data_IF_903059548790
#
_entry.id   IF_903059548790
#
_cell.length_a   1.000
_cell.length_b   1.000
_cell.length_c   1.000
_cell.angle_alpha   90.00
_cell.angle_beta   90.00
_cell.angle_gamma   90.00
#
_symmetry.space_group_name_H-M   'P 1'
#
loop_
_entity.id
_entity.type
_entity.pdbx_description
1 polymer ?
#
# COMPACT_ATOMS: atom_id res chain seq x y z
N UNK A 1 -4.24 -9.07 -23.84
CA UNK A 1 -4.33 -9.88 -22.66
C UNK A 1 -5.73 -9.10 -21.99
N UNK A 2 -6.15 -10.38 -21.56
CA UNK A 2 -7.54 -10.80 -20.51
C UNK A 2 -7.79 -9.43 -19.61
N UNK A 3 -8.51 -8.48 -19.83
CA UNK A 3 -9.05 -7.26 -18.11
C UNK A 3 -8.92 -8.38 -17.50
N UNK A 4 -7.87 -8.44 -15.99
CA UNK A 4 -8.09 -9.71 -15.50
C UNK A 4 -9.37 -8.66 -14.21
N UNK A 5 -10.31 -9.21 -14.34
CA UNK A 5 -11.59 -8.84 -13.23
C UNK A 5 -11.81 -9.43 -12.11
N UNK A 6 -10.98 -9.08 -11.27
CA UNK A 6 -11.43 -9.85 -9.84
C UNK A 6 -12.81 -9.42 -9.48
N UNK A 7 -13.82 -10.22 -9.83
CA UNK A 7 -15.31 -10.44 -9.39
C UNK A 7 -15.68 -10.91 -7.61
N UNK A 8 -15.66 -9.91 -6.47
CA UNK A 8 -16.03 -9.89 -5.73
C UNK A 8 -14.91 -11.23 -4.85
N UNK A 9 -13.62 -11.26 -5.35
CA UNK A 9 -12.93 -11.71 -4.63
C UNK A 9 -11.64 -10.84 -3.89
N UNK A 10 -11.17 -11.25 -2.77
CA UNK A 10 -10.56 -10.00 -1.95
C UNK A 10 -9.26 -10.01 -2.52
N UNK A 11 -8.83 -8.25 -2.61
CA UNK A 11 -7.93 -8.20 -3.01
C UNK A 11 -7.07 -6.97 -1.93
N UNK A 12 -5.92 -7.46 -1.56
CA UNK A 12 -4.93 -6.60 -0.68
C UNK A 12 -4.23 -5.78 -1.60
N UNK A 13 -4.54 -4.53 -1.80
CA UNK A 13 -3.46 -3.34 -2.90
C UNK A 13 -2.30 -3.23 -1.58
N UNK A 14 -1.07 -2.87 -2.44
CA UNK A 14 0.14 -2.42 -0.92
C UNK A 14 0.82 -1.32 -1.87
N UNK A 15 1.14 -0.19 -1.21
CA UNK A 15 2.35 0.38 -1.34
C UNK A 15 2.89 0.66 -0.04
N UNK A 16 4.10 1.54 -0.49
CA UNK A 16 4.81 2.13 0.62
C UNK A 16 4.84 3.70 0.48
N UNK A 17 5.38 4.75 1.78
CA UNK A 17 5.59 6.01 1.59
C UNK A 17 6.99 6.22 2.55
N UNK A 18 7.50 7.14 2.29
CA UNK A 18 9.23 6.98 3.09
C UNK A 18 10.19 6.81 2.15
N UNK A 19 11.13 6.54 3.06
CA UNK A 19 12.28 5.64 2.86
C UNK A 19 13.14 5.00 3.22
N UNK A 20 13.33 3.88 3.24
CA UNK A 20 13.77 2.61 4.42
C UNK A 20 15.74 2.85 4.49
N UNK A 21 16.10 4.16 3.93
CA UNK A 21 17.40 4.79 3.48
C UNK A 21 17.65 5.23 5.37
N UNK A 22 18.45 6.45 4.97
CA UNK A 22 18.96 7.36 5.74
C UNK A 22 18.38 8.42 5.92
N UNK A 23 17.09 8.77 4.65
CA UNK A 23 15.70 9.89 4.58
C UNK A 23 15.21 9.79 5.53
N UNK A 24 14.71 10.40 6.15
CA UNK A 24 13.51 10.81 6.96
C UNK A 24 13.14 10.10 8.43
N UNK A 25 12.66 10.11 9.09
CA UNK A 25 12.43 9.56 10.52
C UNK A 25 11.37 8.70 10.25
N UNK A 26 10.50 8.34 9.49
CA UNK A 26 9.34 7.49 9.13
C UNK A 26 9.13 6.68 7.74
N UNK A 27 9.28 5.40 7.94
CA UNK A 27 8.93 4.50 6.85
C UNK A 27 7.29 3.66 7.48
N UNK A 28 6.73 4.20 5.66
CA UNK A 28 5.08 3.01 6.52
C UNK A 28 4.77 2.15 5.06
N UNK A 29 4.21 0.97 5.60
CA UNK A 29 3.59 0.71 4.24
C UNK A 29 2.09 0.76 4.87
N UNK A 30 1.38 0.65 3.61
CA UNK A 30 -0.26 1.16 3.86
C UNK A 30 -0.61 -0.06 2.72
N UNK A 31 -1.60 -0.61 3.05
CA UNK A 31 -2.76 -1.39 2.55
C UNK A 31 -4.32 -1.00 2.32
N UNK A 32 -5.02 -1.07 1.05
CA UNK A 32 -6.33 -1.29 0.99
C UNK A 32 -6.61 -2.18 0.56
N UNK A 33 -7.64 -3.10 1.45
CA UNK A 33 -8.26 -4.41 1.36
C UNK A 33 -9.75 -3.94 1.00
N UNK A 34 -10.39 -4.92 -0.24
CA UNK A 34 -11.56 -4.68 -0.71
C UNK A 34 -11.61 -5.62 -1.55
N UNK A 35 -12.90 -5.81 -1.64
CA UNK A 35 -14.02 -6.92 -2.80
C UNK A 35 -14.61 -6.39 -3.78
N UNK A 36 -13.99 -4.94 -3.52
CA UNK A 36 -14.92 -4.11 -4.49
C UNK A 36 -13.82 -3.50 -5.60
N UNK A 37 -12.34 -3.96 -6.29
CA UNK A 37 -11.29 -3.93 -6.81
C UNK A 37 -12.09 -3.05 -8.08
N UNK A 38 -12.84 -3.14 -9.19
CA UNK A 38 -13.28 -2.44 -10.25
C UNK A 38 -14.02 -1.06 -9.65
N UNK A 39 -14.76 -0.94 -8.50
CA UNK A 39 -15.18 0.50 -8.00
C UNK A 39 -14.28 1.19 -7.55
N UNK A 40 -13.15 0.86 -7.33
CA UNK A 40 -11.62 1.28 -6.91
C UNK A 40 -11.04 1.99 -7.75
N UNK A 41 -10.48 0.87 -8.77
CA UNK A 41 -10.05 1.49 -9.97
C UNK A 41 -11.00 2.46 -10.67
N UNK A 42 -12.38 2.11 -10.88
CA UNK A 42 -12.85 3.21 -12.43
C UNK A 42 -12.81 4.73 -11.24
N UNK A 43 -12.96 4.79 -9.92
CA UNK A 43 -12.87 6.42 -9.48
C UNK A 43 -11.76 6.69 -9.64
N UNK A 44 -10.38 6.02 -9.33
CA UNK A 44 -9.10 5.99 -9.81
C UNK A 44 -8.91 7.03 -11.23
N UNK A 45 -9.20 5.98 -12.06
CA UNK A 45 -9.28 6.06 -13.85
C UNK A 45 -9.66 7.84 -14.17
N UNK A 46 -10.68 7.93 -13.27
CA UNK A 46 -12.03 8.72 -13.35
C UNK A 46 -11.27 10.13 -12.89
N UNK A 47 -10.80 10.06 -11.94
CA UNK A 47 -10.25 11.47 -11.12
C UNK A 47 -8.81 11.67 -11.01
N UNK A 48 -7.55 10.77 -11.34
CA UNK A 48 -7.01 10.85 -12.10
C UNK A 48 -6.66 11.26 -13.40
N UNK A 49 -7.56 11.30 -14.13
CA UNK A 49 -8.34 11.33 -15.68
C UNK A 49 -8.16 13.12 -15.55
N UNK A 50 -9.25 13.78 -14.76
CA UNK A 50 -9.49 14.88 -14.39
C UNK A 50 -8.26 15.63 -14.12
N UNK A 51 -7.36 15.00 -13.11
CA UNK A 51 -6.56 15.63 -12.54
C UNK A 51 -5.14 16.11 -13.22
N UNK A 52 -5.03 15.27 -14.36
CA UNK A 52 -4.22 15.41 -16.02
C UNK A 52 -4.79 16.12 -16.85
N UNK A 53 -5.83 16.47 -16.76
CA UNK A 53 -6.70 17.64 -17.52
C UNK A 53 -6.52 19.02 -17.22
N UNK A 54 -6.30 18.73 -15.88
CA UNK A 54 -6.73 20.28 -14.78
C UNK A 54 -5.39 20.78 -14.96
N UNK A 55 -4.08 20.16 -14.35
CA UNK A 55 -3.23 20.28 -13.78
C UNK A 55 -1.75 19.22 -14.90
N UNK A 56 -2.00 19.66 -15.98
CA UNK A 56 -0.89 18.88 -16.69
C UNK A 56 0.73 18.72 -16.05
N UNK A 57 1.14 20.00 -15.26
CA UNK A 57 2.16 20.06 -14.60
C UNK A 57 2.82 18.79 -13.68
N UNK A 58 1.80 18.19 -13.25
CA UNK A 58 2.28 17.37 -11.60
C UNK A 58 2.15 15.51 -12.88
N UNK A 59 2.23 15.71 -14.19
CA UNK A 59 2.05 14.06 -14.84
C UNK A 59 3.73 14.10 -14.65
N UNK A 60 4.50 14.79 -14.35
CA UNK A 60 6.31 14.27 -14.16
C UNK A 60 6.47 13.29 -15.57
N UNK A 61 6.12 13.41 -16.80
CA UNK A 61 6.39 12.55 -18.18
C UNK A 61 5.68 10.98 -17.46
N UNK A 62 5.23 10.92 -17.29
CA UNK A 62 4.38 9.46 -16.64
C UNK A 62 3.17 9.33 -17.93
N UNK A 63 2.72 8.20 -17.98
CA UNK A 63 1.67 8.50 -18.83
C UNK A 63 0.53 8.24 -18.47
N UNK A 64 0.54 7.32 -17.26
CA UNK A 64 -0.70 7.17 -16.20
C UNK A 64 -0.89 7.59 -14.90
N UNK A 65 0.57 7.38 -14.52
CA UNK A 65 0.85 7.78 -12.96
C UNK A 65 0.47 9.29 -12.74
N UNK A 66 0.24 9.57 -11.48
CA UNK A 66 0.29 10.70 -10.53
C UNK A 66 0.58 10.32 -9.40
N UNK A 67 2.01 10.47 -8.69
CA UNK A 67 2.16 10.01 -7.66
C UNK A 67 1.57 11.03 -6.50
N UNK A 68 1.29 10.52 -5.50
CA UNK A 68 0.68 11.20 -4.47
C UNK A 68 1.44 12.10 -3.74
N UNK A 69 3.08 11.91 -3.92
CA UNK A 69 3.65 13.08 -3.13
C UNK A 69 4.00 14.15 -4.20
N UNK A 70 3.75 14.35 -5.76
CA UNK A 70 3.68 15.68 -6.59
C UNK A 70 2.55 16.05 -7.05
N UNK A 71 1.36 15.19 -6.67
CA UNK A 71 -0.16 15.64 -6.74
C UNK A 71 -0.66 16.56 -5.26
N UNK A 72 -0.80 17.48 -6.40
CA UNK A 72 -1.26 19.38 -6.06
C UNK A 72 -2.06 19.26 -4.74
N UNK A 73 -1.96 19.48 -4.15
CA UNK A 73 -2.73 19.41 -2.08
C UNK A 73 -4.48 18.92 -2.48
N UNK A 74 -5.35 19.86 -3.28
CA UNK A 74 -6.48 19.83 -3.55
C UNK A 74 -6.35 18.67 -4.05
N UNK A 75 -5.78 18.19 -5.39
CA UNK A 75 -6.42 17.02 -5.78
C UNK A 75 -5.76 15.63 -4.67
N UNK A 76 -4.95 15.62 -3.80
CA UNK A 76 -4.87 15.08 -3.60
C UNK A 76 -5.76 14.20 -2.24
N UNK A 77 -6.17 15.90 -1.52
CA UNK A 77 -7.48 16.00 -0.64
C UNK A 77 -8.53 14.67 -1.16
N UNK A 78 -9.08 15.92 -2.58
CA UNK A 78 -10.20 15.22 -3.28
C UNK A 78 -10.19 13.51 -3.98
N UNK A 79 -8.90 12.90 -3.81
CA UNK A 79 -8.66 11.45 -4.10
C UNK A 79 -9.10 10.99 -3.11
N UNK A 80 -8.37 11.16 -2.16
CA UNK A 80 -8.21 10.36 -0.89
C UNK A 80 -9.76 10.87 -0.22
N UNK A 81 -11.13 11.38 -0.18
CA UNK A 81 -12.45 11.80 -0.13
C UNK A 81 -13.06 10.51 -1.22
N UNK A 82 -12.70 10.76 -2.11
CA UNK A 82 -12.72 9.38 -3.50
C UNK A 82 -12.93 7.90 -2.73
N UNK A 83 -11.75 8.05 -2.33
CA UNK A 83 -10.95 6.77 -2.26
C UNK A 83 -12.30 6.28 -0.62
N UNK A 84 -12.12 6.90 0.26
CA UNK A 84 -13.49 6.96 1.22
C UNK A 84 -14.81 6.37 1.28
N UNK A 85 -14.76 6.82 -0.30
CA UNK A 85 -16.33 6.47 -0.66
C UNK A 85 -16.24 5.22 -0.88
N UNK A 86 -15.44 4.25 -0.93
CA UNK A 86 -15.54 2.97 -1.50
C UNK A 86 -15.63 1.93 -0.60
N UNK A 87 -15.89 0.95 -0.84
CA UNK A 87 -15.66 -0.22 -0.02
C UNK A 87 -14.60 -0.59 0.21
N UNK A 88 -13.88 -0.41 0.83
CA UNK A 88 -12.49 -0.95 1.42
C UNK A 88 -11.94 -0.50 3.19
N UNK A 89 -11.30 -1.50 3.50
CA UNK A 89 -10.75 -0.93 4.34
C UNK A 89 -9.32 -0.40 4.33
N UNK A 90 -8.72 0.01 5.50
CA UNK A 90 -6.85 0.59 5.30
C UNK A 90 -6.79 0.23 6.53
N UNK A 91 -5.17 -0.66 6.05
CA UNK A 91 -4.52 -1.29 7.44
C UNK A 91 -3.11 -0.60 6.92
N UNK A 92 -1.99 -0.35 8.15
CA UNK A 92 -1.07 -0.03 7.72
C UNK A 92 -0.23 -0.18 8.91
N UNK A 93 1.13 -0.18 8.60
CA UNK A 93 2.60 -0.45 10.13
C UNK A 93 2.80 0.83 9.45
N UNK A 94 3.71 1.64 10.51
CA UNK A 94 4.73 2.66 10.45
C UNK A 94 6.26 2.60 11.15
N UNK A 95 7.27 2.39 10.68
CA UNK A 95 8.47 2.22 10.84
C UNK A 95 9.21 3.44 11.46
N UNK A 96 9.15 3.71 13.15
CA UNK A 96 10.17 4.52 13.69
C UNK A 96 11.80 4.11 13.19
N UNK A 97 12.34 4.49 12.14
CA UNK A 97 13.55 4.49 12.22
C UNK A 97 14.41 4.76 12.90
N UNK A 98 14.25 5.42 13.58
CA UNK A 98 15.17 6.03 14.64
C UNK A 98 15.58 5.30 15.88
N UNK A 99 14.56 4.74 16.37
CA UNK A 99 14.46 3.63 17.66
C UNK A 99 14.40 2.20 16.98
N UNK A 100 14.09 1.94 15.69
CA UNK A 100 14.79 0.66 15.10
C UNK A 100 16.62 0.19 15.32
N UNK A 101 16.79 -0.80 15.76
CA UNK A 101 18.27 -1.30 15.70
C UNK A 101 18.84 -1.05 14.56
N UNK A 102 19.68 -0.09 14.28
CA UNK A 102 20.83 -0.16 12.79
C UNK A 102 20.89 -1.05 12.35
N UNK A 103 21.34 -2.33 12.41
CA UNK A 103 21.09 -3.73 12.01
C UNK A 103 19.73 -4.44 11.07
N UNK A 104 18.89 -4.10 11.81
CA UNK A 104 17.50 -4.13 10.77
C UNK A 104 17.18 -3.75 9.79
N UNK A 105 18.07 -2.11 9.61
CA UNK A 105 18.00 -1.34 8.42
C UNK A 105 19.08 -1.45 7.59
N UNK A 106 19.63 -2.54 7.83
CA UNK A 106 20.91 -2.96 6.75
C UNK A 106 20.65 -3.31 5.28
N UNK A 107 19.74 -4.77 5.67
CA UNK A 107 18.97 -4.97 4.31
C UNK A 107 17.86 -4.67 4.24
N UNK A 108 17.23 -3.23 3.74
CA UNK A 108 15.86 -2.96 3.32
C UNK A 108 15.00 -4.23 2.74
N UNK A 109 15.27 -5.12 1.95
CA UNK A 109 14.30 -6.26 1.69
C UNK A 109 13.94 -6.87 3.03
N UNK A 110 14.68 -7.32 3.71
CA UNK A 110 14.43 -7.69 5.03
C UNK A 110 13.47 -7.38 6.21
N UNK A 111 13.47 -6.00 5.78
CA UNK A 111 12.82 -4.89 6.89
C UNK A 111 11.39 -4.93 6.18
N UNK A 112 11.54 -4.50 4.60
CA UNK A 112 10.28 -4.25 4.08
C UNK A 112 9.46 -5.74 4.09
N UNK A 113 10.07 -7.24 4.11
CA UNK A 113 9.55 -8.36 3.97
C UNK A 113 8.76 -8.31 5.35
N UNK A 114 9.39 -8.09 6.48
CA UNK A 114 9.10 -8.37 7.97
C UNK A 114 8.04 -7.63 8.47
N UNK A 115 7.95 -6.20 7.83
CA UNK A 115 6.74 -5.17 7.99
C UNK A 115 5.57 -5.17 7.29
N UNK A 116 5.76 -6.03 6.37
CA UNK A 116 4.89 -6.30 5.57
C UNK A 116 4.28 -7.78 6.06
N UNK A 117 5.00 -8.68 6.00
CA UNK A 117 4.18 -10.28 7.33
C UNK A 117 3.57 -9.45 8.59
N UNK A 118 4.24 -8.56 9.12
CA UNK A 118 3.32 -8.47 10.53
C UNK A 118 2.35 -7.54 9.64
N UNK A 119 2.05 -6.83 9.25
CA UNK A 119 0.54 -6.32 8.81
C UNK A 119 -0.15 -7.28 8.33
N UNK A 120 0.17 -8.23 6.99
CA UNK A 120 -0.57 -9.13 6.54
C UNK A 120 -0.87 -10.49 7.56
N UNK A 121 -0.18 -10.51 8.56
CA UNK A 121 -0.45 -11.50 9.65
C UNK A 121 -1.78 -11.00 10.51
N UNK A 122 -2.26 -9.75 10.67
CA UNK A 122 -3.29 -9.23 11.47
C UNK A 122 -4.37 -8.88 10.24
N UNK A 123 -3.71 -9.14 9.05
CA UNK A 123 -5.39 -8.93 8.14
C UNK A 123 -5.77 -10.43 8.07
N UNK A 124 -5.07 -11.92 7.50
CA UNK A 124 -5.33 -12.90 7.42
C UNK A 124 -5.00 -13.70 8.18
N UNK A 125 -6.33 -14.92 7.99
CA UNK A 125 -6.61 -15.30 9.37
C UNK A 125 -7.30 -16.70 9.15
N UNK A 126 -7.83 -17.39 9.87
CA UNK A 126 -8.56 -18.66 9.64
C UNK A 126 -9.89 -19.01 9.02
N UNK A 127 -10.23 -17.88 9.28
CA UNK A 127 -11.59 -17.17 8.34
C UNK A 127 -11.50 -17.29 7.08
N UNK A 128 -10.02 -17.09 6.32
CA UNK A 128 -9.18 -16.86 5.09
C UNK A 128 -9.24 -18.54 4.41
N UNK A 129 -9.39 -19.19 5.04
CA UNK A 129 -9.13 -20.96 4.78
C UNK A 129 -10.05 -21.17 3.80
N UNK A 130 -9.18 -21.85 2.44
CA UNK A 130 -9.89 -21.86 1.49
C UNK A 130 -10.04 -21.57 0.42
N UNK A 131 -9.75 -19.99 0.72
CA UNK A 131 -10.08 -18.68 -0.40
C UNK A 131 -8.70 -18.38 -0.88
N UNK A 132 -8.98 -17.44 -1.91
CA UNK A 132 -8.65 -16.79 -2.70
C UNK A 132 -7.75 -15.55 -2.33
N UNK A 133 -6.82 -14.84 -2.24
CA UNK A 133 -6.54 -13.83 -1.89
C UNK A 133 -5.37 -12.92 -2.81
N UNK A 134 -5.88 -11.66 -3.59
CA UNK A 134 -4.72 -11.24 -4.71
C UNK A 134 -4.11 -10.28 -3.66
N UNK A 135 -2.88 -10.32 -3.85
CA UNK A 135 -1.92 -9.06 -3.22
C UNK A 135 -1.33 -8.57 -4.39
N UNK A 136 -1.52 -6.95 -4.85
CA UNK A 136 -1.41 -6.79 -5.46
C UNK A 136 0.48 -5.43 -4.96
N UNK A 137 1.13 -5.42 -5.61
CA UNK A 137 2.15 -4.53 -5.24
C UNK A 137 2.86 -3.89 -6.15
N UNK A 138 3.18 -2.34 -6.21
CA UNK A 138 3.87 -1.78 -6.85
C UNK A 138 5.24 -2.23 -7.79
N UNK A 139 5.42 -2.49 -9.10
CA UNK A 139 6.49 -3.42 -9.22
C UNK A 139 8.18 -2.23 -9.24
N UNK A 140 7.25 -1.20 -8.77
CA UNK A 140 8.69 -0.27 -8.57
C UNK A 140 9.34 -0.30 -6.66
N UNK A 141 8.46 -0.93 -6.14
CA UNK A 141 8.22 -0.36 -4.73
C UNK A 141 9.86 -1.24 -4.37
N UNK A 142 10.75 -2.05 -4.77
CA UNK A 142 11.53 -2.66 -4.29
C UNK A 142 12.39 -2.83 -5.37
N UNK A 143 13.42 -2.63 -5.71
CA UNK A 143 14.47 -3.06 -6.58
C UNK A 143 14.87 -4.46 -5.87
N UNK A 144 14.39 -5.38 -5.90
CA UNK A 144 14.49 -6.57 -5.49
C UNK A 144 15.28 -7.52 -6.68
N UNK A 145 16.61 -8.15 -6.00
CA UNK A 145 17.20 -8.58 -6.61
C UNK A 145 16.42 -10.24 -6.75
N UNK A 146 15.15 -10.42 -6.59
CA UNK A 146 14.43 -11.85 -6.56
C UNK A 146 12.99 -10.99 -6.23
N UNK A 147 12.02 -10.88 -7.19
CA UNK A 147 11.02 -10.77 -6.88
C UNK A 147 9.81 -12.04 -6.44
N UNK A 148 10.88 -12.79 -6.71
CA UNK A 148 9.91 -14.18 -6.16
C UNK A 148 10.06 -14.55 -4.48
N UNK A 149 11.28 -13.41 -3.94
CA UNK A 149 11.29 -13.49 -2.34
C UNK A 149 10.72 -13.41 -1.64
N UNK A 150 9.70 -12.31 -1.96
CA UNK A 150 8.72 -11.84 -1.00
C UNK A 150 7.89 -12.43 -1.35
N UNK A 151 7.63 -12.77 -1.95
CA UNK A 151 5.83 -14.10 -2.69
C UNK A 151 6.39 -15.03 -1.84
N UNK A 152 7.16 -15.87 -2.39
CA UNK A 152 7.80 -16.75 -1.35
C UNK A 152 7.80 -17.02 0.13
N UNK A 153 8.37 -15.91 0.53
CA UNK A 153 8.13 -15.64 1.80
C UNK A 153 7.26 -15.52 3.22
N UNK A 154 5.88 -14.81 1.79
CA UNK A 154 4.47 -14.59 2.45
C UNK A 154 4.09 -16.28 2.47
N UNK A 155 4.11 -16.99 0.98
CA UNK A 155 3.19 -18.19 1.16
C UNK A 155 3.71 -18.97 1.88
N UNK A 156 5.26 -19.07 2.62
CA UNK A 156 6.11 -20.22 3.68
C UNK A 156 5.03 -19.51 4.58
N UNK A 157 5.30 -18.54 4.96
CA UNK A 157 4.42 -18.01 6.49
C UNK A 157 3.00 -18.50 6.56
N UNK A 158 2.14 -18.12 5.56
CA UNK A 158 0.75 -18.68 5.72
C UNK A 158 0.70 -19.58 5.98
N UNK A 159 0.91 -20.25 4.65
CA UNK A 159 0.49 -21.93 4.45
C UNK A 159 1.50 -23.15 4.77
N UNK A 160 3.12 -23.02 5.60
CA UNK A 160 3.82 -23.64 5.94
C UNK A 160 3.61 -23.55 7.85
N UNK A 161 4.17 -22.14 7.83
CA UNK A 161 3.99 -22.06 9.11
C UNK A 161 2.85 -21.80 10.06
N UNK A 162 1.92 -21.44 9.07
CA UNK A 162 0.65 -21.38 9.70
C UNK A 162 -0.41 -22.05 9.85
N UNK A 163 -0.41 -22.56 9.23
CA UNK A 163 -1.02 -24.28 8.26
C UNK A 163 -2.71 -23.28 7.86
N UNK A 164 -2.52 -22.19 7.12
CA UNK A 164 -3.61 -21.81 6.65
C UNK A 164 -4.34 -22.17 5.58
N UNK A 165 -3.75 -22.96 4.42
CA UNK A 165 -4.38 -23.52 3.28
C UNK A 165 -5.29 -22.52 2.42
N UNK A 166 -4.54 -21.36 2.11
CA UNK A 166 -4.74 -19.83 1.69
C UNK A 166 -4.21 -20.39 0.46
N UNK A 167 -5.01 -19.37 -0.99
CA UNK A 167 -4.22 -19.62 -2.29
C UNK A 167 -3.81 -18.38 -2.22
N UNK A 168 -2.68 -17.77 -2.27
CA UNK A 168 -2.19 -15.99 -2.71
C UNK A 168 -1.72 -15.86 -3.80
N UNK A 169 -2.16 -15.26 -4.56
CA UNK A 169 -1.78 -14.84 -5.52
C UNK A 169 -1.51 -13.46 -5.52
N UNK A 170 0.03 -13.36 -5.81
CA UNK A 170 0.77 -12.33 -5.40
C UNK A 170 1.13 -11.85 -6.95
N UNK A 171 0.41 -10.69 -7.06
CA UNK A 171 0.93 -9.46 -8.73
C UNK A 171 1.75 -8.56 -8.12
N UNK A 172 2.80 -8.17 -9.45
CA UNK A 172 3.85 -6.78 -9.30
C UNK A 172 3.12 -6.33 -10.40
N UNK A 173 2.40 -4.92 -10.48
CA UNK A 173 2.13 -4.00 -11.41
C UNK A 173 2.43 -2.73 -12.00
N UNK A 174 2.75 -2.40 -12.80
CA UNK A 174 3.50 -0.95 -13.00
C UNK A 174 2.67 0.14 -12.65
N UNK A 175 2.85 0.87 -11.67
CA UNK A 175 2.20 1.85 -11.48
C UNK A 175 2.14 3.02 -12.79
N UNK A 176 2.76 2.95 -13.30
CA UNK A 176 1.88 4.11 -14.52
C UNK A 176 1.25 3.25 -15.48
N UNK A 177 1.04 1.95 -15.77
CA UNK A 177 0.32 1.23 -16.26
C UNK A 177 -1.34 1.35 -16.59
N UNK A 178 -2.10 1.41 -17.14
CA UNK A 178 -3.13 1.91 -17.49
C UNK A 178 -4.48 0.73 -16.71
N UNK A 179 -3.93 -0.45 -16.16
CA UNK A 179 -4.59 -1.45 -15.47
C UNK A 179 -3.99 -1.41 -13.85
N UNK A 180 -3.15 -0.47 -13.63
CA UNK A 180 -2.70 -0.29 -12.10
C UNK A 180 -3.03 0.73 -11.36
N UNK A 181 -4.14 1.45 -11.70
CA UNK A 181 -5.00 2.51 -11.19
C UNK A 181 -5.30 2.09 -9.59
N UNK A 182 -5.53 1.06 -9.25
CA UNK A 182 -5.63 0.79 -7.80
C UNK A 182 -4.47 0.84 -6.78
N UNK A 183 -3.35 0.44 -7.65
CA UNK A 183 -1.64 0.49 -6.63
C UNK A 183 -1.38 2.13 -6.55
N UNK A 184 -1.99 3.30 -7.12
CA UNK A 184 -1.86 4.75 -7.17
C UNK A 184 -3.20 5.02 -5.87
N UNK A 185 -4.01 4.03 -5.75
CA UNK A 185 -4.90 4.46 -5.07
C UNK A 185 -4.11 3.93 -3.21
N UNK A 186 -3.65 2.91 -3.28
CA UNK A 186 -2.18 2.70 -1.92
C UNK A 186 -1.19 3.68 -2.02
N UNK A 187 -0.93 4.61 -3.04
CA UNK A 187 -0.01 5.59 -3.06
C UNK A 187 -0.34 6.28 -2.06
N UNK A 188 -1.66 7.40 -2.46
CA UNK A 188 -2.20 7.85 -2.05
C UNK A 188 -2.34 7.90 -0.56
N UNK A 189 -2.41 6.69 -0.24
CA UNK A 189 -3.24 6.43 1.27
C UNK A 189 -1.89 5.99 1.73
N UNK A 190 -1.23 5.36 1.47
CA UNK A 190 0.68 5.40 2.13
C UNK A 190 0.88 6.71 2.54
N UNK A 191 1.34 7.70 1.10
CA UNK A 191 1.62 8.93 1.44
C UNK A 191 1.07 9.79 2.60
N UNK A 192 -0.23 9.28 2.50
CA UNK A 192 -0.95 10.24 3.65
C UNK A 192 -1.14 10.20 5.00
N UNK A 193 -0.51 8.99 5.16
CA UNK A 193 -0.30 8.18 6.37
C UNK A 193 1.36 8.69 6.94
N UNK A 194 2.31 8.48 5.56
CA UNK A 194 3.49 8.72 5.84
C UNK A 194 3.78 10.75 6.65
N UNK A 195 2.95 10.98 5.93
CA UNK A 195 2.73 12.95 6.09
C UNK A 195 2.67 13.13 7.33
N UNK A 196 1.14 12.10 8.01
CA UNK A 196 0.85 12.15 8.97
C UNK A 196 1.88 12.04 10.12
N UNK A 197 2.55 11.68 9.80
CA UNK A 197 3.72 10.47 10.94
C UNK A 197 5.14 11.92 10.92
N UNK A 198 5.65 12.08 9.39
CA UNK A 198 7.14 12.73 9.10
C UNK A 198 6.72 14.16 9.23
N UNK A 199 5.47 14.61 9.03
CA UNK A 199 5.17 16.11 9.15
C UNK A 199 4.36 16.37 10.33
N UNK A 200 3.99 16.03 11.08
CA UNK A 200 2.61 16.05 12.01
C UNK A 200 1.48 16.30 10.91
N UNK A 201 1.39 16.30 10.02
CA UNK A 201 0.16 16.92 9.19
C UNK A 201 -0.92 15.64 8.48
N UNK A 202 -1.97 15.77 9.52
CA UNK A 202 -2.97 14.55 9.63
C UNK A 202 -3.90 15.11 8.85
N UNK A 203 -4.06 16.21 7.80
CA UNK A 203 -5.34 16.45 7.50
C UNK A 203 -5.96 15.38 5.78
N UNK A 204 -4.81 14.65 5.18
CA UNK A 204 -5.01 13.74 4.09
C UNK A 204 -5.08 12.02 4.73
N UNK A 205 -4.83 11.78 5.95
CA UNK A 205 -5.25 10.34 6.90
C UNK A 205 -6.58 11.06 7.21
N UNK A 206 -6.81 11.93 8.01
CA UNK A 206 -8.08 12.10 8.45
C UNK A 206 -8.98 11.95 7.54
N UNK A 207 -9.24 11.88 6.47
CA UNK A 207 -10.13 11.78 5.58
C UNK A 207 -10.41 10.32 5.27
N UNK A 208 -9.43 9.09 5.78
CA UNK A 208 -9.62 7.86 5.87
C UNK A 208 -9.67 7.17 7.49
N UNK A 209 -10.53 8.22 8.19
CA UNK A 209 -10.83 7.97 9.47
C UNK A 209 -11.80 6.66 9.77
N UNK A 210 -12.65 6.69 9.18
CA UNK A 210 -13.50 5.74 9.12
C UNK A 210 -13.55 4.49 8.49
N UNK A 211 -12.21 4.34 7.94
CA UNK A 211 -11.76 3.03 6.78
C UNK A 211 -10.95 2.22 7.34
N UNK A 212 -9.68 2.86 8.27
CA UNK A 212 -8.99 2.12 9.48
C UNK A 212 -9.40 0.80 10.13
N UNK A 213 -8.42 -0.07 9.70
CA UNK A 213 -9.07 -1.68 10.75
C UNK A 213 -7.23 -1.94 11.04
N UNK A 214 -6.52 -1.25 10.96
CA UNK A 214 -5.20 -1.85 11.27
C UNK A 214 -4.49 -0.61 11.76
N UNK A 215 -4.07 0.08 12.40
CA UNK A 215 -2.97 1.15 12.59
C UNK A 215 -1.62 0.44 13.52
N UNK A 216 -0.57 0.30 13.08
CA UNK A 216 0.52 -0.57 13.51
C UNK A 216 1.59 0.51 13.53
N UNK A 217 2.73 0.29 14.56
CA UNK A 217 3.60 1.09 14.46
C UNK A 217 4.40 -0.15 15.41
N UNK A 218 5.89 0.14 14.52
CA UNK A 218 7.18 -0.55 14.96
C UNK A 218 8.06 0.11 15.06
N UNK A 219 9.08 -0.35 16.32
CA UNK A 219 9.30 -1.13 17.33
C UNK A 219 8.07 -0.37 17.95
N UNK A 220 6.74 -1.57 18.71
CA UNK A 220 5.87 -1.38 19.61
C UNK A 220 6.11 -0.32 20.73
N UNK A 221 7.17 -0.96 21.51
CA UNK A 221 8.07 -0.31 22.67
C UNK A 221 8.37 1.16 23.17
N UNK A 222 9.13 1.40 21.47
CA UNK A 222 10.15 2.47 21.64
C UNK A 222 9.50 3.75 20.17
N UNK A 223 8.51 3.44 20.05
CA UNK A 223 8.02 4.31 18.91
C UNK A 223 7.68 5.37 19.34
N UNK A 224 8.31 6.88 18.66
CA UNK A 224 7.86 8.18 19.12
C UNK A 224 8.29 8.59 20.30
N UNK A 225 9.11 8.09 20.99
CA UNK A 225 10.35 8.53 21.91
C UNK A 225 11.12 9.53 22.01
#
# INVERSE_FOLDING_TARGET
MSKQTYRNERCIIFDESGNLGTAGRYFVIACIDTHSYKSLHNIMVRKLGIARTQFPEIINGHAHEIKAADAHPCVKYHILECIATKDILVSYIVLDKQHTKPELLEDKNIMYNYLSKILLAKMIGKDDSGTTIHILCDNHTTKITSLNSFADYIKIYFNYEQDLGIDLDIQYLDSDSADAYVIQAADYVANAVWTKYEHGYSIYADRLNNKYQIQDKFPYKMFGM
#
